data_IF_690710940149
#
_entry.id   IF_690710940149
#
_cell.length_a   1.000
_cell.length_b   1.000
_cell.length_c   1.000
_cell.angle_alpha   90.00
_cell.angle_beta   90.00
_cell.angle_gamma   90.00
#
_symmetry.space_group_name_H-M   'P 1'
#
loop_
_entity.id
_entity.type
_entity.pdbx_description
1 polymer ?
#
# COMPACT_ATOMS: atom_id res chain seq x y z
N UNK A 1 -11.13 -4.99 -3.54
CA UNK A 1 -9.68 -5.51 -3.45
C UNK A 1 -9.15 -6.57 -5.15
N UNK A 2 -7.71 -6.93 -4.74
CA UNK A 2 -7.32 -7.83 -5.78
C UNK A 2 -7.38 -9.15 -5.77
N UNK A 3 -7.32 -10.05 -6.66
CA UNK A 3 -7.04 -11.19 -6.27
C UNK A 3 -6.58 -12.15 -5.43
N UNK A 4 -5.45 -11.33 -4.53
CA UNK A 4 -4.44 -11.92 -3.62
C UNK A 4 -4.70 -11.49 -1.85
N UNK A 5 -6.28 -11.08 -2.45
CA UNK A 5 -6.65 -10.77 -0.72
C UNK A 5 -6.87 -11.66 0.75
N UNK A 6 -6.90 -12.97 -0.06
CA UNK A 6 -6.27 -14.39 0.87
C UNK A 6 -5.15 -14.84 1.07
N UNK A 7 -4.30 -13.77 0.92
CA UNK A 7 -3.04 -13.74 1.30
C UNK A 7 -2.67 -13.00 2.69
N UNK A 8 -3.82 -12.05 2.71
CA UNK A 8 -3.60 -11.36 3.72
C UNK A 8 -3.49 -11.83 4.87
N UNK A 9 -3.94 -12.57 5.46
CA UNK A 9 -4.31 -13.72 7.11
C UNK A 9 -2.69 -14.36 6.97
N UNK A 10 -2.20 -15.50 5.48
CA UNK A 10 -1.17 -16.30 5.59
C UNK A 10 0.19 -15.08 6.06
N UNK A 11 0.21 -14.18 5.11
CA UNK A 11 1.15 -12.43 5.46
C UNK A 11 1.38 -12.63 6.75
N UNK A 12 0.53 -11.94 7.42
CA UNK A 12 0.25 -11.27 8.72
C UNK A 12 0.95 -13.40 9.46
N UNK A 13 0.08 -13.73 9.56
CA UNK A 13 0.85 -14.75 10.60
C UNK A 13 1.71 -15.64 10.40
N UNK A 14 2.82 -15.34 9.13
CA UNK A 14 4.02 -15.42 8.68
C UNK A 14 4.97 -14.13 9.26
N UNK A 15 4.72 -13.09 8.82
CA UNK A 15 5.50 -11.74 9.15
C UNK A 15 5.84 -11.74 10.87
N UNK A 16 4.30 -11.75 11.53
CA UNK A 16 4.38 -11.63 12.85
C UNK A 16 5.32 -13.07 13.64
N UNK A 17 5.41 -13.97 12.86
CA UNK A 17 6.87 -14.73 13.84
C UNK A 17 8.14 -14.38 12.83
N UNK A 18 8.72 -13.37 12.16
CA UNK A 18 9.84 -13.08 11.44
C UNK A 18 9.96 -11.85 12.75
N UNK A 19 8.84 -10.87 13.14
CA UNK A 19 9.17 -9.86 13.65
C UNK A 19 9.00 -10.01 15.43
N UNK A 20 8.83 -11.38 15.90
CA UNK A 20 9.17 -11.78 17.16
C UNK A 20 10.36 -12.47 16.80
N UNK A 21 11.06 -13.06 16.74
CA UNK A 21 12.43 -13.82 16.41
C UNK A 21 13.61 -12.52 15.67
N UNK A 22 13.03 -11.69 15.16
CA UNK A 22 13.98 -10.97 14.91
C UNK A 22 13.71 -9.16 14.99
N UNK A 23 14.99 -8.54 14.95
CA UNK A 23 14.59 -7.58 15.67
C UNK A 23 14.18 -6.39 14.67
N UNK A 24 13.13 -6.70 14.06
CA UNK A 24 12.29 -5.36 12.62
C UNK A 24 12.07 -4.50 12.90
N UNK A 25 12.86 -3.42 12.48
CA UNK A 25 12.72 -1.79 13.09
C UNK A 25 12.18 -0.92 12.23
N UNK A 26 11.77 -1.69 10.65
CA UNK A 26 11.25 -0.83 9.36
C UNK A 26 10.10 -2.22 8.73
N UNK A 27 9.07 -2.04 7.93
CA UNK A 27 8.38 -2.71 7.17
C UNK A 27 8.32 -1.56 6.06
N UNK A 28 9.05 -2.40 4.97
CA UNK A 28 8.46 -1.59 3.50
C UNK A 28 7.47 -2.90 2.49
N UNK A 29 6.12 -2.17 2.41
CA UNK A 29 5.53 -2.96 1.36
C UNK A 29 5.64 -2.53 -0.23
N UNK A 30 5.42 -3.43 -1.26
CA UNK A 30 5.90 -2.64 -2.57
C UNK A 30 4.51 -3.36 -3.37
N UNK A 31 3.65 -2.72 -4.27
CA UNK A 31 2.64 -3.14 -4.86
C UNK A 31 2.81 -2.64 -6.78
N UNK A 32 2.53 -3.39 -7.21
CA UNK A 32 1.26 -4.80 -7.41
C UNK A 32 2.05 -5.73 -6.51
N UNK A 33 1.16 -6.78 -5.87
CA UNK A 33 -0.35 -6.35 -5.57
C UNK A 33 -1.21 -5.50 -4.62
N UNK A 34 -2.02 -4.59 -4.63
CA UNK A 34 -2.25 -3.92 -3.38
C UNK A 34 -2.59 -4.26 -2.31
N UNK A 35 -3.17 -5.79 -2.12
CA UNK A 35 -3.73 -6.79 -0.84
C UNK A 35 -2.04 -6.54 0.39
N UNK A 36 -1.04 -6.67 -0.41
CA UNK A 36 -0.18 -6.58 0.65
C UNK A 36 0.17 -5.38 1.38
N UNK A 37 -0.07 -4.01 0.82
CA UNK A 37 0.04 -3.44 2.03
C UNK A 37 -1.13 -3.38 2.88
N UNK A 38 -2.28 -3.83 2.67
CA UNK A 38 -3.25 -4.48 3.70
C UNK A 38 -2.95 -4.91 4.80
N UNK A 39 -1.62 -5.97 4.40
CA UNK A 39 -0.94 -6.92 5.21
C UNK A 39 -0.08 -5.93 6.03
N UNK A 40 0.93 -5.32 5.48
CA UNK A 40 1.70 -4.20 6.07
C UNK A 40 1.25 -3.51 7.03
N UNK A 41 0.32 -2.72 6.59
CA UNK A 41 -0.89 -2.21 7.60
C UNK A 41 -0.88 -2.73 9.13
N UNK A 42 -1.60 -3.74 8.75
CA UNK A 42 -2.04 -4.68 9.98
C UNK A 42 -0.66 -4.60 10.99
N UNK A 43 0.21 -5.17 10.24
CA UNK A 43 1.48 -5.56 11.44
C UNK A 43 1.93 -4.07 11.88
N UNK A 44 2.35 -3.01 11.08
CA UNK A 44 2.88 -1.89 11.17
C UNK A 44 1.98 -1.61 12.52
N UNK A 45 0.80 -1.45 12.60
CA UNK A 45 0.04 -0.62 13.59
C UNK A 45 -0.08 -2.11 14.78
N UNK A 46 -0.01 -3.11 14.49
CA UNK A 46 0.26 -3.96 15.74
C UNK A 46 1.31 -4.07 16.40
N UNK A 47 2.46 -4.16 15.67
CA UNK A 47 3.96 -4.02 16.49
C UNK A 47 4.39 -2.63 16.45
N UNK A 48 3.90 -1.37 16.24
CA UNK A 48 4.26 -0.56 16.66
C UNK A 48 5.96 0.13 15.52
N UNK A 49 5.56 -0.39 14.44
CA UNK A 49 6.72 -0.19 13.86
C UNK A 49 6.98 0.23 12.09
N UNK A 50 7.70 1.77 12.31
CA UNK A 50 7.81 2.33 10.90
C UNK A 50 7.15 2.02 9.85
N UNK A 51 6.20 1.91 9.01
CA UNK A 51 6.37 1.55 7.83
C UNK A 51 6.27 2.74 6.17
N UNK A 52 6.67 1.84 5.28
CA UNK A 52 7.00 2.54 4.11
C UNK A 52 6.22 1.86 3.12
N UNK A 53 5.10 2.70 2.48
CA UNK A 53 4.05 2.11 1.42
C UNK A 53 4.74 2.64 -0.03
N UNK A 54 5.21 1.70 -0.68
CA UNK A 54 6.15 1.77 -2.16
C UNK A 54 4.98 1.44 -3.22
N UNK A 55 4.07 2.86 -3.88
CA UNK A 55 3.35 2.21 -4.66
C UNK A 55 3.96 2.48 -5.97
N UNK A 56 4.41 1.81 -6.84
CA UNK A 56 4.86 1.60 -7.97
C UNK A 56 4.22 2.44 -8.94
N UNK A 57 2.83 1.44 -8.83
CA UNK A 57 1.53 2.32 -9.57
C UNK A 57 0.51 2.55 -8.54
N UNK A 58 -0.64 3.33 -8.81
CA UNK A 58 -1.38 3.87 -7.93
C UNK A 58 -2.35 2.44 -8.21
N UNK A 59 -3.18 2.64 -6.93
CA UNK A 59 -4.39 0.95 -6.58
C UNK A 59 -5.61 1.39 -7.68
N UNK A 60 -5.80 3.24 -7.64
CA UNK A 60 -7.29 2.86 -8.42
C UNK A 60 -7.44 3.31 -9.63
N UNK A 61 -5.78 4.47 -9.82
CA UNK A 61 -6.25 4.90 -11.15
C UNK A 61 -5.21 4.59 -12.13
N UNK A 62 -5.16 2.74 -11.96
CA UNK A 62 -4.11 2.60 -13.10
C UNK A 62 -5.23 2.15 -14.68
N UNK A 63 -4.48 2.16 -15.61
CA UNK A 63 -4.58 1.55 -17.24
C UNK A 63 -5.95 0.22 -16.66
N UNK A 64 -5.08 -0.51 -16.35
CA UNK A 64 -5.41 -1.60 -16.34
C UNK A 64 -6.36 -2.13 -15.06
N UNK A 65 -6.25 -0.97 -14.09
CA UNK A 65 -7.88 -0.88 -13.26
C UNK A 65 -9.35 -0.79 -13.40
N UNK A 66 -8.69 0.57 -14.62
CA UNK A 66 -10.26 1.71 -15.60
C UNK A 66 -10.27 0.09 -16.17
N UNK A 67 -9.74 -0.73 -17.11
CA UNK A 67 -10.21 -2.26 -17.61
C UNK A 67 -10.70 -3.04 -17.16
N UNK A 68 -10.81 -3.24 -15.87
CA UNK A 68 -11.48 -4.41 -14.95
C UNK A 68 -13.27 -4.12 -15.07
N UNK A 69 -13.24 -3.27 -15.89
CA UNK A 69 -15.35 -3.09 -15.27
C UNK A 69 -15.71 -3.35 -14.30
N UNK A 70 -15.37 -2.85 -13.23
CA UNK A 70 -15.70 -3.17 -11.94
C UNK A 70 -16.93 -2.36 -11.13
N UNK A 71 -17.41 -2.98 -10.23
CA UNK A 71 -19.29 -2.57 -10.34
C UNK A 71 -18.39 -1.53 -9.13
N UNK A 72 -20.15 -0.52 -9.24
CA UNK A 72 -19.15 0.86 -8.80
C UNK A 72 -19.07 0.62 -7.14
N UNK A 73 -19.78 -0.28 -6.61
CA UNK A 73 -19.51 -0.81 -5.03
C UNK A 73 -18.35 -0.90 -4.74
N UNK A 74 -17.34 -1.94 -5.67
CA UNK A 74 -15.92 -2.56 -5.93
C UNK A 74 -15.13 -1.41 -5.62
N UNK A 75 -15.55 -0.77 -7.04
CA UNK A 75 -14.28 0.90 -6.80
C UNK A 75 -14.16 1.85 -5.86
N UNK A 76 -15.86 1.95 -5.23
CA UNK A 76 -15.87 2.54 -3.69
C UNK A 76 -14.70 1.73 -3.01
N UNK A 77 -14.95 0.79 -3.06
CA UNK A 77 -14.27 0.12 -1.50
C UNK A 77 -13.15 0.12 -1.69
N UNK A 78 -12.34 0.05 -3.21
CA UNK A 78 -10.98 -0.11 -3.17
C UNK A 78 -10.09 1.39 -3.00
N UNK A 79 -11.00 2.37 -3.62
CA UNK A 79 -10.57 3.76 -3.20
C UNK A 79 -10.41 4.15 -1.66
N UNK A 80 -11.56 3.60 -0.65
CA UNK A 80 -11.45 3.34 0.59
C UNK A 80 -10.31 2.52 1.37
N UNK A 81 -9.86 1.32 0.66
CA UNK A 81 -8.52 0.56 0.81
C UNK A 81 -7.22 1.70 0.68
N UNK A 82 -7.31 2.31 -0.43
CA UNK A 82 -6.05 2.88 -0.83
C UNK A 82 -6.36 4.15 -0.25
N UNK A 83 -7.11 5.07 -0.14
CA UNK A 83 -7.22 5.83 1.31
C UNK A 83 -6.71 5.38 2.56
N UNK A 84 -7.59 4.30 3.09
CA UNK A 84 -7.01 3.84 4.39
C UNK A 84 -5.01 3.38 4.48
N UNK A 85 -4.56 2.70 3.10
CA UNK A 85 -3.03 2.98 3.34
C UNK A 85 -2.61 3.87 3.30
N UNK A 86 -2.84 4.87 2.26
CA UNK A 86 -2.13 6.31 1.96
C UNK A 86 -2.23 7.19 3.71
N UNK A 87 -3.15 6.93 4.46
CA UNK A 87 -3.58 7.89 4.94
C UNK A 87 -2.89 7.11 6.90
N UNK A 88 -2.17 5.87 6.16
CA UNK A 88 -1.58 5.23 7.81
C UNK A 88 -0.47 4.86 7.62
N UNK A 89 0.13 4.84 6.60
CA UNK A 89 1.83 4.36 6.30
C UNK A 89 2.63 6.20 6.32
N UNK A 90 3.20 5.67 7.45
CA UNK A 90 4.52 6.78 7.84
C UNK A 90 5.24 7.47 6.64
N UNK A 91 5.36 6.88 5.28
CA UNK A 91 6.02 7.08 4.28
C UNK A 91 5.43 6.50 2.70
N UNK A 92 5.02 7.74 2.24
CA UNK A 92 4.45 6.74 0.42
C UNK A 92 6.15 7.08 0.04
N UNK A 93 6.17 5.88 -1.04
CA UNK A 93 6.98 6.00 -2.02
C UNK A 93 6.78 6.57 -2.95
N UNK A 94 6.95 6.32 -4.53
CA UNK A 94 6.44 6.98 -5.88
C UNK A 94 7.48 6.37 -6.65
N UNK A 95 6.87 6.16 -7.95
CA UNK A 95 8.31 6.15 -9.41
C UNK A 95 8.26 7.45 -9.81
N UNK A 96 7.22 8.11 -9.66
CA UNK A 96 7.26 9.56 -10.31
C UNK A 96 6.41 10.54 -9.64
N UNK A 97 6.79 12.00 -10.25
CA UNK A 97 5.89 13.15 -9.39
C UNK A 97 4.51 13.33 -9.88
N UNK A 98 4.79 12.62 -11.09
CA UNK A 98 3.17 13.14 -11.29
C UNK A 98 2.23 12.10 -10.58
N UNK A 99 2.70 10.84 -10.19
CA UNK A 99 2.06 9.71 -9.53
C UNK A 99 1.77 10.27 -7.50
N UNK A 100 3.10 11.51 -7.32
CA UNK A 100 3.19 11.77 -6.11
C UNK A 100 2.18 13.02 -5.70
N UNK A 101 2.27 13.80 -6.94
CA UNK A 101 1.32 14.93 -7.39
C UNK A 101 -0.19 14.48 -7.31
N UNK A 102 -0.88 13.75 -7.67
CA UNK A 102 -1.97 13.15 -7.72
C UNK A 102 -2.40 12.76 -6.44
N UNK A 103 -1.35 11.65 -5.41
CA UNK A 103 -1.79 11.39 -3.78
C UNK A 103 -1.66 12.31 -3.07
N UNK A 104 -0.71 13.76 -3.34
CA UNK A 104 -0.88 14.34 -2.43
C UNK A 104 -2.00 15.84 -2.44
N UNK A 105 -3.13 15.96 -3.97
CA UNK A 105 -3.66 16.40 -4.31
C UNK A 105 -4.96 15.52 -3.79
N UNK A 106 -5.14 14.25 -3.60
CA UNK A 106 -6.63 13.83 -2.98
C UNK A 106 -6.11 13.60 -1.69
N UNK A 107 -4.62 13.47 -0.81
CA UNK A 107 -4.79 13.28 0.26
C UNK A 107 -3.64 14.15 0.96
N UNK A 108 -3.79 15.38 1.58
CA UNK A 108 -3.17 16.76 2.09
C UNK A 108 -2.31 16.23 2.92
N UNK A 109 -2.57 15.30 3.90
CA UNK A 109 -1.83 15.17 5.12
C UNK A 109 -0.39 13.87 5.27
N UNK A 110 -0.44 13.70 3.94
CA UNK A 110 0.70 12.47 3.31
C UNK A 110 1.94 12.61 3.30
N UNK A 111 2.75 11.98 3.82
CA UNK A 111 4.32 12.03 3.21
C UNK A 111 4.80 11.42 2.66
N UNK A 112 5.03 12.05 0.84
CA UNK A 112 5.48 10.94 0.09
C UNK A 112 6.23 11.71 -1.01
N UNK A 113 7.15 10.64 -1.03
CA UNK A 113 8.38 10.53 -1.42
C UNK A 113 8.24 9.94 -2.54
N UNK A 114 9.63 10.61 -3.88
CA UNK A 114 9.43 10.50 -5.34
C UNK A 114 10.95 9.26 -5.23
N UNK A 115 11.07 8.36 -5.72
CA UNK A 115 12.06 7.31 -5.94
C UNK A 115 12.00 6.36 -7.36
N UNK A 116 12.46 7.05 -8.10
CA UNK A 116 12.74 6.56 -9.69
C UNK A 116 13.66 5.06 -9.48
N UNK A 117 12.64 4.58 -10.82
CA UNK A 117 12.90 2.81 -11.11
C UNK A 117 15.12 3.34 -11.32
N UNK A 118 15.85 2.41 -10.70
CA UNK A 118 16.84 2.10 -11.36
C UNK A 118 16.99 1.68 -12.65
N UNK A 119 17.88 2.06 -13.76
CA UNK A 119 18.97 1.85 -15.05
C UNK A 119 20.31 1.01 -15.17
#
# INVERSE_FOLDING_TARGET
>A
PDGRIGWILPVIYRATKVIKNENVNAIISTSPPPSVHLSAKHIAREFHIPWIADFRDPWTETIFYQELNRIRIMEKLDRYLESQVLKSTDAVLTVSENIAARFKHKYTDIHCEVIPNGY
#
